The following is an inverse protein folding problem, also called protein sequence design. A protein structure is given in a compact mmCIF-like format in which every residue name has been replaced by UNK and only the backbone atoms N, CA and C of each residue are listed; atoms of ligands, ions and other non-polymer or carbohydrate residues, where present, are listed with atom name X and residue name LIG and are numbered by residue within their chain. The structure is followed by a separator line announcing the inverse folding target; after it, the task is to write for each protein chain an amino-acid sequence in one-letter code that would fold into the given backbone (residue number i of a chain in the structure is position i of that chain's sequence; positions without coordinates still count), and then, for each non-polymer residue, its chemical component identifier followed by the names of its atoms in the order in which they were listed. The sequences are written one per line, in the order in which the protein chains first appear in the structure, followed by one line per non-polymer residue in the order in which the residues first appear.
data_IF_601958211643
#
_entry.id   IF_601958211643
#
_cell.length_a   1.000
_cell.length_b   1.000
_cell.length_c   1.000
_cell.angle_alpha   90.00
_cell.angle_beta   90.00
_cell.angle_gamma   90.00
#
_symmetry.space_group_name_H-M   'P 1'
#
loop_
_entity.id
_entity.type
_entity.pdbx_description
1 polymer ?
#
# COMPACT_ATOMS: atom_id res chain seq x y z
N UNK A 1 15.25 -3.77 16.65
CA UNK A 1 14.03 -3.68 15.58
C UNK A 1 12.85 -4.24 16.33
N UNK A 2 11.83 -4.25 16.09
CA UNK A 2 10.62 -4.17 16.25
C UNK A 2 9.85 -4.63 15.58
N UNK A 3 8.74 -5.62 16.12
CA UNK A 3 7.90 -6.44 15.32
C UNK A 3 6.11 -5.66 15.40
N UNK A 4 5.94 -5.54 14.77
CA UNK A 4 3.99 -5.09 14.93
C UNK A 4 3.06 -5.76 14.44
N UNK A 5 2.76 -7.07 15.50
CA UNK A 5 1.68 -7.83 14.58
C UNK A 5 0.26 -7.79 14.97
N UNK A 6 -0.79 -7.74 14.07
CA UNK A 6 -2.35 -8.18 14.80
C UNK A 6 -2.32 -9.45 14.91
N UNK A 7 -3.05 -8.94 16.49
CA UNK A 7 -3.25 -10.34 17.24
C UNK A 7 -4.37 -10.81 16.65
N UNK A 8 -4.17 -12.44 16.55
CA UNK A 8 -5.27 -13.17 16.07
C UNK A 8 -5.93 -13.68 16.66
N UNK A 9 -7.39 -13.78 15.67
CA UNK A 9 -8.78 -14.03 16.85
C UNK A 9 -8.86 -14.55 18.05
N UNK A 10 -8.16 -14.77 18.96
CA UNK A 10 -7.96 -15.73 20.23
C UNK A 10 -8.86 -15.37 20.81
N UNK A 11 -9.75 -14.69 21.28
CA UNK A 11 -10.76 -14.64 22.08
C UNK A 11 -11.62 -13.47 21.89
N UNK A 12 -13.09 -13.25 21.83
CA UNK A 12 -14.08 -12.44 21.24
C UNK A 12 -13.85 -11.46 22.19
N UNK A 13 -12.84 -11.68 23.34
CA UNK A 13 -12.92 -10.23 24.48
C UNK A 13 -12.00 -9.74 24.41
N UNK A 14 -10.80 -9.93 23.41
CA UNK A 14 -9.90 -8.71 23.32
C UNK A 14 -9.69 -7.97 22.69
N UNK A 15 -9.76 -6.18 23.22
CA UNK A 15 -10.06 -5.00 22.58
C UNK A 15 -8.96 -4.76 21.87
N UNK A 16 -7.52 -5.63 21.99
CA UNK A 16 -6.03 -5.40 21.97
C UNK A 16 -6.06 -6.00 20.67
N UNK A 17 -5.78 -4.91 19.66
CA UNK A 17 -5.47 -5.52 17.89
C UNK A 17 -3.97 -5.30 17.40
N UNK A 18 -2.93 -5.15 18.92
CA UNK A 18 -1.31 -5.56 18.15
C UNK A 18 -0.71 -5.69 19.34
N UNK A 19 0.41 -6.08 18.99
CA UNK A 19 1.61 -6.23 20.22
C UNK A 19 2.90 -5.89 19.11
N UNK A 20 3.38 -4.22 20.31
CA UNK A 20 4.71 -3.92 19.77
C UNK A 20 5.86 -5.20 20.83
N UNK A 21 6.26 -5.92 19.74
CA UNK A 21 7.97 -6.44 19.75
C UNK A 21 8.84 -5.82 19.88
N UNK A 22 9.73 -5.98 20.95
CA UNK A 22 10.92 -5.43 20.85
C UNK A 22 12.13 -6.45 20.39
N UNK A 23 12.28 -6.93 18.91
CA UNK A 23 13.31 -8.06 18.82
C UNK A 23 14.53 -7.90 19.15
N UNK A 24 15.13 -8.72 19.94
CA UNK A 24 16.18 -8.53 20.08
C UNK A 24 17.15 -9.45 19.54
N UNK A 25 18.61 -9.69 19.47
CA UNK A 25 19.62 -10.76 18.90
C UNK A 25 19.31 -12.04 20.17
N UNK A 26 20.34 -12.65 20.05
CA UNK A 26 19.98 -14.04 20.77
C UNK A 26 20.72 -14.12 21.78
N UNK A 27 20.26 -14.46 23.39
CA UNK A 27 21.12 -13.82 24.34
C UNK A 27 21.36 -14.61 25.14
N UNK A 28 22.46 -15.19 25.08
CA UNK A 28 23.25 -16.33 25.96
C UNK A 28 23.75 -15.99 27.10
N UNK A 29 23.26 -15.60 28.33
CA UNK A 29 23.92 -15.27 29.42
C UNK A 29 24.58 -16.82 29.90
N UNK A 30 26.01 -16.67 31.19
CA UNK A 30 26.58 -17.29 31.30
C UNK A 30 26.08 -17.24 33.27
N UNK A 31 26.43 -18.25 33.72
CA UNK A 31 25.92 -18.08 35.26
C UNK A 31 26.87 -16.81 35.80
N UNK A 32 26.06 -16.03 36.08
CA UNK A 32 26.48 -14.70 37.03
C UNK A 32 26.42 -13.88 36.32
N UNK A 33 26.05 -14.25 34.92
CA UNK A 33 25.83 -13.15 34.22
C UNK A 33 24.48 -12.40 34.61
N UNK A 34 24.35 -11.06 33.95
CA UNK A 34 22.91 -10.28 33.80
C UNK A 34 22.34 -9.34 32.44
N UNK A 35 21.47 -9.17 32.10
CA UNK A 35 20.90 -8.44 31.03
C UNK A 35 19.63 -7.68 31.75
N UNK A 36 19.89 -5.80 31.35
CA UNK A 36 19.34 -5.19 31.66
C UNK A 36 18.84 -4.48 30.46
N UNK A 37 17.45 -4.01 30.24
CA UNK A 37 16.99 -3.47 29.36
C UNK A 37 15.70 -2.23 30.35
N UNK A 38 15.88 -1.16 29.22
CA UNK A 38 15.42 -0.03 29.90
C UNK A 38 14.50 0.40 29.01
N UNK A 39 13.30 0.83 29.85
CA UNK A 39 11.97 1.39 28.71
C UNK A 39 11.85 3.04 28.85
N UNK A 40 11.96 3.57 28.16
CA UNK A 40 11.17 5.03 28.43
C UNK A 40 9.56 5.15 28.28
N UNK A 41 8.41 5.31 28.46
CA UNK A 41 7.10 5.72 28.22
C UNK A 41 6.55 7.22 28.72
N UNK A 42 6.58 7.94 27.66
CA UNK A 42 6.08 9.35 27.57
C UNK A 42 5.14 10.01 27.13
N UNK A 43 4.27 10.90 27.40
CA UNK A 43 3.24 11.89 27.20
C UNK A 43 3.84 12.52 26.30
N UNK A 44 3.28 13.09 24.88
CA UNK A 44 3.28 13.97 24.10
C UNK A 44 2.02 14.88 23.51
N UNK A 45 2.23 15.86 22.99
CA UNK A 45 1.56 16.84 22.15
C UNK A 45 1.58 16.86 21.16
N UNK A 46 1.80 16.15 20.24
CA UNK A 46 2.12 15.97 19.03
C UNK A 46 3.45 15.56 18.45
N UNK A 47 3.62 15.59 17.01
CA UNK A 47 4.82 14.89 16.73
C UNK A 47 6.12 15.96 16.80
N UNK A 48 5.89 17.37 17.76
CA UNK A 48 6.87 18.42 17.21
C UNK A 48 7.86 18.14 18.88
N UNK A 49 6.61 17.84 19.86
CA UNK A 49 6.90 17.66 21.38
C UNK A 49 7.56 16.42 21.43
N UNK A 50 6.91 15.02 20.76
CA UNK A 50 7.70 13.59 20.93
C UNK A 50 9.12 13.89 20.22
N UNK A 51 9.63 14.67 18.87
CA UNK A 51 10.56 14.64 18.71
C UNK A 51 11.62 15.40 19.99
N UNK A 52 11.31 16.88 20.43
CA UNK A 52 11.80 17.54 21.59
C UNK A 52 12.48 16.49 22.49
N UNK A 53 11.19 15.46 23.26
CA UNK A 53 11.49 14.78 24.14
C UNK A 53 12.57 13.31 24.01
N UNK A 54 12.14 13.43 22.46
CA UNK A 54 13.19 11.84 22.32
C UNK A 54 14.79 12.40 22.43
N UNK A 55 15.16 13.46 21.88
CA UNK A 55 16.13 14.71 21.58
C UNK A 55 16.98 14.86 23.18
N UNK A 56 15.53 14.64 24.26
CA UNK A 56 16.02 14.95 25.66
C UNK A 56 16.28 14.05 26.18
N UNK A 57 15.79 12.98 25.79
CA UNK A 57 16.67 11.33 26.39
C UNK A 57 17.56 11.40 25.71
N UNK A 58 18.21 11.60 25.06
CA UNK A 58 19.60 11.59 24.52
C UNK A 58 19.66 10.85 23.40
N UNK A 59 18.27 10.11 22.53
CA UNK A 59 18.54 10.21 21.04
C UNK A 59 18.54 10.50 20.10
N UNK A 60 19.28 10.49 19.14
CA UNK A 60 19.39 11.26 17.61
C UNK A 60 17.76 10.93 16.72
N UNK A 61 17.56 12.10 16.56
CA UNK A 61 16.70 11.71 14.75
C UNK A 61 17.21 11.96 13.56
N UNK A 62 16.78 10.50 13.27
CA UNK A 62 17.02 10.52 11.74
C UNK A 62 16.04 10.47 10.80
N UNK A 63 16.70 11.86 9.70
CA UNK A 63 15.18 12.20 8.84
C UNK A 63 15.99 11.79 7.06
N UNK A 64 15.21 11.73 6.25
CA UNK A 64 15.70 11.80 4.92
C UNK A 64 14.42 12.96 4.17
N UNK A 65 15.41 13.53 3.20
CA UNK A 65 13.95 14.67 2.12
C UNK A 65 13.53 14.05 2.05
N UNK A 66 13.26 12.24 1.53
CA UNK A 66 12.42 11.62 0.72
C UNK A 66 13.15 9.96 1.26
N UNK A 67 12.10 9.24 1.31
CA UNK A 67 12.78 7.84 1.38
C UNK A 67 12.30 6.90 0.50
N UNK A 68 12.06 7.30 -0.80
CA UNK A 68 11.96 6.66 -2.04
C UNK A 68 12.31 7.53 -3.27
N UNK A 69 13.20 7.25 -4.08
CA UNK A 69 13.81 8.27 -4.99
C UNK A 69 13.96 7.29 -6.23
N UNK A 70 13.64 8.29 -7.12
CA UNK A 70 13.98 8.13 -8.81
C UNK A 70 15.12 7.88 -8.66
N UNK A 71 16.03 7.35 -9.78
CA UNK A 71 17.41 7.51 -9.87
C UNK A 71 17.85 8.61 -10.35
N UNK A 72 19.28 8.63 -9.98
CA UNK A 72 19.83 10.51 -10.08
C UNK A 72 19.27 11.27 -9.39
N UNK A 73 18.22 11.38 -8.51
CA UNK A 73 18.27 12.02 -7.57
C UNK A 73 18.85 12.06 -6.08
N UNK A 74 18.77 13.09 -5.66
CA UNK A 74 20.13 13.75 -4.49
C UNK A 74 19.30 13.30 -2.70
N UNK A 75 20.17 12.42 -2.20
CA UNK A 75 19.24 11.77 -0.71
C UNK A 75 20.19 13.32 -0.19
N UNK A 76 19.41 14.01 1.09
CA UNK A 76 20.03 14.27 1.75
C UNK A 76 19.44 13.54 3.37
N UNK A 77 20.50 12.81 3.70
CA UNK A 77 20.17 12.04 5.45
C UNK A 77 20.97 13.23 6.59
N UNK A 78 19.89 13.25 7.43
CA UNK A 78 20.42 13.84 8.65
C UNK A 78 20.27 13.32 10.09
N UNK A 79 21.07 13.12 10.97
CA UNK A 79 21.33 12.91 12.46
C UNK A 79 20.99 14.03 12.88
N UNK A 80 20.29 14.09 13.80
CA UNK A 80 19.93 15.48 15.16
C UNK A 80 20.23 14.86 15.98
N UNK A 81 20.89 15.70 17.20
CA UNK A 81 21.10 15.78 18.89
C UNK A 81 20.71 16.84 18.94
N UNK A 82 20.16 17.25 20.42
CA UNK A 82 20.59 18.09 21.21
C UNK A 82 22.06 18.49 21.59
N UNK A 83 22.56 17.75 21.65
CA UNK A 83 24.48 18.61 21.95
C UNK A 83 25.61 17.86 20.31
N UNK A 84 26.10 18.73 20.31
CA UNK A 84 27.29 18.14 18.81
C UNK A 84 27.39 16.66 19.01
N UNK A 85 26.96 15.99 17.93
CA UNK A 85 27.98 14.71 17.97
C UNK A 85 29.23 14.81 17.64
N UNK A 86 30.33 14.04 18.68
CA UNK A 86 31.52 13.48 18.68
C UNK A 86 32.15 12.12 17.70
N UNK A 87 32.65 12.51 16.32
CA UNK A 87 33.78 11.65 15.65
C UNK A 87 32.12 11.03 15.09
N UNK A 88 31.07 12.20 13.83
CA UNK A 88 30.25 11.65 13.59
C UNK A 88 30.76 10.86 12.09
N UNK A 89 30.48 10.04 11.99
CA UNK A 89 30.88 8.97 10.47
C UNK A 89 29.73 8.10 9.62
N UNK A 90 29.45 8.02 8.76
CA UNK A 90 28.33 7.41 7.93
C UNK A 90 29.18 6.45 7.14
N UNK A 91 27.92 5.56 7.23
CA UNK A 91 28.37 4.73 5.63
C UNK A 91 26.83 4.57 4.53
N UNK A 92 27.01 3.70 3.47
CA UNK A 92 25.73 3.94 2.72
C UNK A 92 25.95 2.19 1.86
N UNK A 93 25.18 1.11 2.39
CA UNK A 93 25.46 0.13 2.22
C UNK A 93 26.89 -0.71 2.58
N UNK A 94 27.14 0.15 3.58
CA UNK A 94 28.18 -0.25 4.00
C UNK A 94 29.83 0.46 4.06
N UNK A 95 29.78 1.28 2.62
CA UNK A 95 30.55 1.82 2.32
C UNK A 95 30.49 3.27 3.06
N UNK A 96 31.65 3.72 3.28
CA UNK A 96 31.95 5.06 3.89
C UNK A 96 31.83 6.13 3.38
N UNK A 97 31.13 6.86 3.84
CA UNK A 97 30.34 8.39 3.10
C UNK A 97 30.95 9.61 3.43
N UNK A 98 31.23 10.49 2.81
CA UNK A 98 30.98 11.73 3.77
C UNK A 98 30.42 12.64 4.35
N UNK A 99 30.79 13.02 5.76
CA UNK A 99 30.41 13.38 6.77
C UNK A 99 30.14 14.93 7.03
N UNK A 100 29.15 15.89 6.34
CA UNK A 100 29.17 17.33 6.76
C UNK A 100 28.52 17.35 8.24
N UNK A 101 29.29 17.87 8.87
CA UNK A 101 28.64 18.72 10.56
C UNK A 101 28.27 19.84 10.58
N UNK A 102 27.23 20.73 11.33
CA UNK A 102 26.68 21.98 11.24
C UNK A 102 26.30 21.74 12.68
N UNK A 103 27.40 22.33 13.80
CA UNK A 103 26.58 22.26 15.12
C UNK A 103 26.35 21.03 15.63
N UNK A 104 25.00 20.56 16.10
CA UNK A 104 24.31 19.48 16.61
C UNK A 104 23.97 18.69 15.35
N UNK A 105 24.03 18.90 14.10
CA UNK A 105 23.49 18.67 12.81
C UNK A 105 24.49 18.00 11.88
N UNK A 106 24.60 16.77 11.93
CA UNK A 106 25.05 15.59 11.30
C UNK A 106 24.32 15.18 9.63
N UNK A 107 24.86 15.35 8.68
CA UNK A 107 24.51 14.63 7.67
C UNK A 107 25.07 14.59 6.55
N UNK A 108 24.47 13.13 5.48
CA UNK A 108 25.41 13.44 4.11
C UNK A 108 24.17 13.73 3.02
N UNK A 109 25.23 13.42 1.87
CA UNK A 109 24.44 14.66 0.81
C UNK A 109 25.20 13.60 -0.56
N UNK A 110 24.02 12.71 -0.98
CA UNK A 110 24.74 11.43 -1.96
C UNK A 110 23.43 11.14 -3.71
N UNK A 111 24.33 11.26 -4.51
CA UNK A 111 23.48 10.59 -5.82
C UNK A 111 22.90 9.15 -5.31
N UNK A 112 21.71 9.28 -6.13
CA UNK A 112 20.90 7.86 -5.87
C UNK A 112 20.97 6.97 -7.23
N UNK A 113 22.60 6.95 -7.44
CA UNK A 113 22.43 5.84 -8.19
C UNK A 113 21.85 4.81 -8.78
N UNK A 114 21.84 3.14 -8.14
CA UNK A 114 22.03 2.53 -8.16
C UNK A 114 20.43 1.95 -8.03
N UNK A 115 19.26 1.48 -8.43
CA UNK A 115 18.25 1.39 -7.79
C UNK A 115 18.12 0.01 -6.96
N UNK A 116 17.59 0.08 -6.20
CA UNK A 116 17.37 -1.18 -4.96
C UNK A 116 17.29 -0.65 -3.54
N UNK A 117 17.16 -1.30 -2.04
CA UNK A 117 17.25 -0.96 -1.03
C UNK A 117 18.67 -0.19 -0.54
N UNK A 118 19.01 1.08 -0.39
CA UNK A 118 19.77 2.04 0.24
C UNK A 118 19.79 2.31 2.11
N UNK A 119 20.76 1.85 2.93
CA UNK A 119 20.75 2.17 3.27
C UNK A 119 21.74 2.49 4.48
N UNK A 120 21.38 3.95 4.95
CA UNK A 120 22.70 4.82 5.49
C UNK A 120 22.59 4.56 7.32
N UNK A 121 23.86 4.32 7.44
CA UNK A 121 24.31 3.99 8.73
C UNK A 121 25.21 5.37 9.40
N UNK A 122 24.95 5.53 10.89
CA UNK A 122 25.45 7.35 11.20
C UNK A 122 25.74 6.12 12.58
N UNK A 123 27.71 6.20 13.33
CA UNK A 123 27.90 6.08 13.94
C UNK A 123 28.65 7.42 14.67
N UNK A 124 28.56 7.77 16.06
CA UNK A 124 28.42 8.69 16.50
C UNK A 124 28.60 8.33 18.53
N UNK A 125 29.40 9.23 19.13
CA UNK A 125 29.82 9.33 20.31
C UNK A 125 30.23 7.95 20.68
N UNK A 126 31.47 7.14 19.91
CA UNK A 126 31.84 6.23 20.13
C UNK A 126 31.15 4.94 19.59
N UNK A 127 30.13 4.54 20.35
CA UNK A 127 29.95 2.48 20.15
C UNK A 127 28.08 3.03 19.72
N UNK A 128 27.64 4.33 19.36
CA UNK A 128 26.68 4.52 19.52
C UNK A 128 26.27 4.48 17.70
N UNK A 129 25.02 4.06 17.68
CA UNK A 129 24.89 3.73 15.58
C UNK A 129 22.93 3.86 15.82
N UNK A 130 22.60 4.53 14.76
CA UNK A 130 21.14 4.69 14.01
C UNK A 130 21.76 4.68 12.44
N UNK A 131 20.40 4.46 11.92
CA UNK A 131 20.02 3.82 10.71
C UNK A 131 19.09 5.09 9.77
N UNK A 132 18.78 4.95 8.85
CA UNK A 132 17.54 5.21 7.49
C UNK A 132 17.99 3.84 6.30
N UNK A 133 16.84 3.96 6.39
CA UNK A 133 16.79 2.59 5.05
C UNK A 133 15.77 3.79 4.12
N UNK A 134 16.55 3.38 2.72
CA UNK A 134 15.23 4.27 1.81
C UNK A 134 15.34 3.26 0.61
N UNK A 135 14.65 3.58 -0.42
CA UNK A 135 14.32 3.15 -1.66
C UNK A 135 14.82 3.79 -3.00
N UNK A 136 15.83 3.07 -4.04
CA UNK A 136 15.97 3.92 -5.28
C UNK A 136 15.28 2.99 -6.46
N UNK A 137 14.16 4.03 -7.16
CA UNK A 137 13.64 3.50 -8.34
C UNK A 137 14.06 3.89 -9.57
N UNK A 138 14.04 3.12 -10.76
CA UNK A 138 14.94 3.65 -12.09
C UNK A 138 13.84 4.82 -12.46
N UNK A 139 12.24 5.07 -12.54
CA UNK A 139 11.39 5.92 -12.58
C UNK A 139 10.08 5.65 -12.18
N UNK A 140 9.09 6.52 -11.58
CA UNK A 140 7.40 6.11 -11.54
C UNK A 140 6.92 5.67 -12.62
N UNK A 141 7.11 5.93 -13.84
CA UNK A 141 6.16 5.76 -14.73
C UNK A 141 6.44 4.30 -15.87
N UNK A 142 8.65 4.24 -15.21
CA UNK A 142 8.64 3.07 -15.80
C UNK A 142 7.79 1.80 -14.47
N UNK A 143 8.10 2.07 -13.58
CA UNK A 143 7.32 1.48 -12.66
C UNK A 143 5.77 1.14 -12.81
N UNK A 144 5.18 2.28 -13.04
CA UNK A 144 3.84 2.30 -13.19
C UNK A 144 3.60 1.04 -14.74
N UNK A 145 3.71 0.97 -15.94
CA UNK A 145 3.97 0.88 -17.29
C UNK A 145 4.58 -0.55 -16.39
N UNK A 146 5.47 -1.21 -16.15
CA UNK A 146 5.64 -2.61 -15.81
C UNK A 146 4.64 -3.22 -14.97
N UNK A 147 4.42 -2.59 -13.77
CA UNK A 147 3.03 -3.21 -13.07
C UNK A 147 1.62 -3.49 -13.91
N UNK A 148 1.37 -2.24 -14.66
CA UNK A 148 -0.16 -2.55 -15.61
C UNK A 148 0.71 -3.42 -16.89
N UNK A 149 1.61 -3.46 -16.93
CA UNK A 149 2.11 -4.99 -17.87
C UNK A 149 1.92 -6.09 -17.28
N UNK A 150 2.36 -6.41 -16.11
CA UNK A 150 2.57 -7.83 -15.34
C UNK A 150 0.86 -7.76 -15.31
N UNK A 151 -0.09 -6.71 -14.73
CA UNK A 151 -1.14 -7.29 -14.18
C UNK A 151 -1.85 -7.48 -15.16
N UNK A 152 -1.82 -6.99 -16.61
CA UNK A 152 -2.69 -7.45 -18.11
C UNK A 152 -2.30 -8.99 -18.48
N UNK A 153 -0.86 -9.39 -18.25
CA UNK A 153 -0.48 -10.54 -18.95
C UNK A 153 -0.10 -11.68 -17.83
N UNK A 154 0.03 -11.20 -16.48
CA UNK A 154 0.40 -12.54 -15.57
C UNK A 154 -0.88 -12.65 -14.73
N UNK A 155 -1.51 -11.47 -14.01
CA UNK A 155 -2.45 -11.50 -13.21
C UNK A 155 -4.36 -11.63 -14.03
N UNK A 156 -4.25 -11.37 -15.00
CA UNK A 156 -5.39 -11.75 -15.73
C UNK A 156 -5.75 -12.92 -15.55
N UNK A 157 -6.44 -13.78 -15.78
CA UNK A 157 -7.11 -15.06 -15.73
C UNK A 157 -7.82 -14.99 -17.28
N UNK A 158 -7.56 -15.81 -18.09
CA UNK A 158 -7.85 -16.30 -19.20
C UNK A 158 -7.99 -17.88 -19.68
N UNK A 159 -9.31 -17.87 -18.82
CA UNK A 159 -9.86 -19.52 -19.06
C UNK A 159 -11.26 -19.26 -18.97
N UNK A 160 -12.00 -19.80 -20.30
CA UNK A 160 -13.23 -19.40 -20.50
C UNK A 160 -14.21 -20.39 -20.20
N UNK A 161 -13.53 -21.54 -19.29
CA UNK A 161 -13.95 -22.39 -18.31
C UNK A 161 -14.08 -22.18 -17.65
N UNK A 162 -13.17 -21.53 -16.91
CA UNK A 162 -13.27 -21.39 -15.63
C UNK A 162 -14.08 -19.78 -15.20
N UNK A 163 -14.99 -19.98 -13.83
CA UNK A 163 -16.05 -18.78 -13.35
C UNK A 163 -15.17 -17.33 -12.98
N UNK A 164 -13.96 -17.51 -12.90
CA UNK A 164 -13.02 -16.24 -12.86
C UNK A 164 -12.47 -15.57 -13.90
N UNK A 165 -12.73 -16.20 -15.20
CA UNK A 165 -12.41 -15.47 -16.54
C UNK A 165 -12.59 -14.25 -16.40
N UNK A 166 -11.43 -13.59 -17.46
CA UNK A 166 -10.87 -12.07 -16.74
C UNK A 166 -11.12 -11.48 -15.74
N UNK A 167 -10.72 -12.17 -14.36
CA UNK A 167 -10.85 -11.70 -13.68
C UNK A 167 -9.16 -11.21 -13.26
N UNK A 168 -8.62 -9.84 -12.59
CA UNK A 168 -7.46 -9.65 -11.70
C UNK A 168 -6.69 -10.28 -11.03
N UNK A 169 -6.41 -11.75 -10.62
CA UNK A 169 -5.99 -12.44 -9.55
C UNK A 169 -4.65 -11.93 -8.85
N UNK A 170 -4.35 -12.34 -7.66
CA UNK A 170 -3.30 -12.44 -7.09
C UNK A 170 -2.29 -13.17 -7.31
N UNK A 171 -1.02 -13.33 -7.29
CA UNK A 171 -0.04 -13.71 -8.12
C UNK A 171 0.68 -14.02 -6.67
N UNK A 172 1.33 -15.50 -7.04
CA UNK A 172 2.16 -16.03 -5.96
C UNK A 172 3.74 -15.63 -6.90
N UNK A 173 4.38 -14.63 -6.01
CA UNK A 173 6.08 -14.45 -6.74
C UNK A 173 6.73 -16.18 -6.28
N UNK A 174 6.58 -16.33 -5.29
CA UNK A 174 7.64 -18.05 -5.40
C UNK A 174 7.01 -19.25 -6.02
N UNK A 175 5.89 -18.99 -6.31
CA UNK A 175 5.62 -20.05 -7.18
C UNK A 175 5.46 -19.56 -8.69
N UNK A 176 5.50 -18.11 -8.86
CA UNK A 176 5.43 -17.74 -10.49
C UNK A 176 4.12 -18.02 -11.28
N UNK A 177 3.01 -18.05 -10.44
CA UNK A 177 1.72 -18.25 -10.75
C UNK A 177 0.35 -17.44 -10.35
N UNK A 178 -0.26 -17.37 -10.94
CA UNK A 178 -1.75 -17.09 -10.39
C UNK A 178 -2.19 -17.72 -8.86
N UNK A 179 -2.13 -17.21 -7.62
CA UNK A 179 -3.08 -17.68 -6.51
C UNK A 179 -4.28 -18.08 -7.06
N UNK A 180 -4.45 -19.72 -6.54
CA UNK A 180 -5.47 -20.30 -6.86
C UNK A 180 -6.18 -20.55 -5.13
N UNK A 181 -7.40 -20.05 -5.10
CA UNK A 181 -7.94 -20.47 -3.67
C UNK A 181 -7.86 -21.90 -2.92
N UNK A 182 -7.90 -22.86 -3.57
CA UNK A 182 -7.69 -24.14 -3.33
C UNK A 182 -5.97 -25.10 -3.11
N UNK A 183 -5.02 -23.87 -2.52
CA UNK A 183 -4.12 -23.96 -2.01
C UNK A 183 -4.05 -24.08 -0.29
N UNK A 184 -3.12 -24.65 0.36
CA UNK A 184 -3.37 -24.81 1.81
C UNK A 184 -3.53 -23.65 2.93
N UNK A 185 -2.53 -22.69 1.94
CA UNK A 185 -2.61 -21.26 2.58
C UNK A 185 -3.16 -20.42 2.31
N UNK A 186 -4.59 -20.35 1.23
CA UNK A 186 -5.42 -19.33 0.67
C UNK A 186 -6.34 -19.08 1.98
N UNK A 187 -6.67 -17.37 2.09
CA UNK A 187 -6.80 -16.63 3.51
C UNK A 187 -8.95 -17.39 2.71
N UNK A 188 -9.30 -18.28 3.15
CA UNK A 188 -10.92 -18.21 2.76
C UNK A 188 -11.73 -16.84 2.90
N UNK A 189 -11.14 -15.65 3.42
CA UNK A 189 -11.95 -14.54 3.45
C UNK A 189 -11.87 -13.74 2.70
N UNK A 190 -10.38 -13.54 2.41
CA UNK A 190 -9.97 -12.77 0.98
C UNK A 190 -10.12 -13.61 -0.24
N UNK A 191 -10.75 -13.46 -1.06
CA UNK A 191 -10.87 -14.51 -2.65
C UNK A 191 -10.01 -13.54 -3.51
N UNK A 192 -9.47 -14.42 -4.33
CA UNK A 192 -8.09 -14.07 -5.22
C UNK A 192 -8.47 -13.35 -6.44
N UNK A 193 -9.70 -13.56 -6.87
CA UNK A 193 -10.62 -12.52 -7.57
C UNK A 193 -11.67 -11.49 -6.91
N UNK A 194 -11.87 -11.25 -6.59
CA UNK A 194 -12.80 -10.27 -5.56
C UNK A 194 -12.67 -8.79 -5.67
N UNK A 195 -13.89 -8.43 -4.91
CA UNK A 195 -14.32 -7.32 -5.03
C UNK A 195 -12.83 -6.04 -4.36
N UNK A 196 -11.80 -6.84 -3.75
CA UNK A 196 -10.57 -6.33 -3.44
C UNK A 196 -9.18 -5.78 -4.39
N UNK A 197 -9.62 -6.58 -5.49
CA UNK A 197 -8.79 -6.30 -6.89
C UNK A 197 -9.09 -5.26 -7.17
N UNK A 198 -10.11 -4.55 -7.29
CA UNK A 198 -10.78 -3.17 -8.43
C UNK A 198 -10.19 -2.35 -8.12
N UNK A 199 -8.55 -2.28 -7.54
CA UNK A 199 -7.50 -1.28 -7.82
C UNK A 199 -6.58 -1.49 -9.11
N UNK A 200 -6.34 -2.38 -9.53
CA UNK A 200 -5.76 -3.38 -10.78
C UNK A 200 -6.51 -2.39 -11.69
N UNK A 201 -7.86 -2.65 -11.80
CA UNK A 201 -8.51 -2.08 -12.67
C UNK A 201 -8.64 -0.49 -13.02
N UNK A 202 -8.50 0.02 -12.03
CA UNK A 202 -8.31 1.21 -11.85
C UNK A 202 -7.24 2.11 -12.04
N UNK A 203 -5.79 1.24 -11.81
CA UNK A 203 -4.89 1.76 -12.29
C UNK A 203 -4.84 1.57 -14.31
N UNK A 204 -5.61 0.45 -14.65
CA UNK A 204 -4.95 0.33 -15.89
C UNK A 204 -5.70 0.82 -16.69
N UNK A 205 -7.13 1.62 -16.28
CA UNK A 205 -7.72 2.15 -16.55
C UNK A 205 -7.19 3.85 -16.84
N UNK A 206 -6.38 4.28 -15.92
CA UNK A 206 -5.98 5.63 -15.83
C UNK A 206 -4.55 5.63 -16.53
N UNK A 207 -3.99 4.05 -17.03
CA UNK A 207 -2.79 4.27 -17.37
C UNK A 207 -3.21 4.08 -19.45
N UNK A 208 -4.31 3.33 -19.50
CA UNK A 208 -5.25 3.49 -20.55
C UNK A 208 -5.22 5.32 -21.09
N UNK A 209 -5.66 5.68 -20.35
CA UNK A 209 -6.61 7.04 -20.89
C UNK A 209 -5.03 8.15 -21.10
N UNK A 210 -3.95 7.92 -20.57
CA UNK A 210 -2.62 8.28 -20.92
C UNK A 210 -2.47 7.99 -22.32
N UNK A 211 -1.93 6.39 -22.43
CA UNK A 211 -1.17 5.50 -23.72
C UNK A 211 -2.23 5.67 -24.69
N UNK A 212 -3.55 5.22 -24.49
CA UNK A 212 -4.86 4.58 -25.66
C UNK A 212 -3.91 3.35 -26.00
N UNK A 213 -3.26 2.49 -25.42
CA UNK A 213 -3.25 1.07 -25.72
C UNK A 213 -4.34 0.60 -26.03
N UNK A 214 -4.45 -0.48 -26.81
CA UNK A 214 -5.78 -0.65 -27.43
C UNK A 214 -5.68 -2.37 -26.64
N UNK A 215 -4.74 -2.75 -26.38
CA UNK A 215 -4.70 -4.33 -25.36
C UNK A 215 -4.87 -3.89 -23.84
N UNK A 216 -4.76 -2.79 -23.14
CA UNK A 216 -5.20 -2.01 -21.67
C UNK A 216 -6.78 -1.90 -22.02
N UNK A 217 -7.44 -1.59 -22.90
CA UNK A 217 -8.66 -1.04 -23.01
C UNK A 217 -9.52 -2.88 -23.64
N UNK A 218 -8.79 -3.56 -23.68
CA UNK A 218 -9.28 -4.84 -23.99
C UNK A 218 -9.63 -6.01 -22.96
N UNK A 219 -8.42 -5.58 -22.00
CA UNK A 219 -8.62 -6.55 -21.21
C UNK A 219 -9.12 -5.64 -19.62
N UNK A 220 -8.87 -4.36 -20.04
CA UNK A 220 -10.26 -3.75 -19.02
C UNK A 220 -11.57 -4.35 -19.60
N UNK A 221 -12.03 -3.97 -20.38
CA UNK A 221 -13.60 -5.05 -21.25
C UNK A 221 -13.67 -5.80 -20.73
N UNK A 222 -12.81 -7.15 -20.58
CA UNK A 222 -13.09 -8.52 -20.15
C UNK A 222 -13.25 -8.43 -18.44
N UNK A 223 -12.37 -7.48 -17.81
CA UNK A 223 -12.33 -7.67 -16.42
C UNK A 223 -13.65 -7.10 -15.99
N UNK A 224 -14.64 -5.73 -16.32
CA UNK A 224 -15.63 -5.09 -16.54
C UNK A 224 -16.57 -6.08 -16.33
N UNK A 225 -16.67 -6.73 -17.40
CA UNK A 225 -17.55 -7.62 -17.60
C UNK A 225 -17.55 -9.06 -16.90
N UNK A 226 -16.70 -9.43 -16.38
CA UNK A 226 -16.45 -10.32 -15.18
C UNK A 226 -17.31 -9.54 -13.72
N UNK A 227 -16.76 -8.34 -13.62
CA UNK A 227 -16.96 -7.80 -11.94
C UNK A 227 -18.97 -7.49 -12.21
N UNK A 228 -19.27 -7.50 -13.55
CA UNK A 228 -20.87 -6.85 -13.43
C UNK A 228 -21.51 -8.37 -13.25
N UNK A 229 -20.94 -9.41 -14.14
CA UNK A 229 -21.66 -10.77 -14.68
C UNK A 229 -21.23 -11.48 -13.29
N UNK A 230 -19.98 -11.82 -12.85
CA UNK A 230 -19.90 -12.91 -11.58
C UNK A 230 -20.05 -11.92 -9.84
N UNK A 231 -19.61 -10.55 -9.98
CA UNK A 231 -18.94 -10.23 -8.79
C UNK A 231 -20.47 -9.12 -8.60
N UNK A 232 -21.60 -8.82 -9.24
CA UNK A 232 -22.79 -8.48 -8.64
C UNK A 232 -24.10 -9.12 -9.45
N UNK A 233 -25.43 -8.93 -8.69
CA UNK A 233 -26.30 -9.52 -9.06
C UNK A 233 -27.30 -8.63 -9.96
N UNK A 234 -28.37 -9.03 -10.56
CA UNK A 234 -29.26 -8.35 -11.67
C UNK A 234 -29.24 -6.50 -10.86
N UNK A 235 -29.59 -6.66 -9.60
CA UNK A 235 -29.94 -5.70 -8.32
C UNK A 235 -28.66 -4.93 -7.65
N UNK A 236 -27.88 -5.04 -8.48
CA UNK A 236 -26.26 -4.60 -8.19
C UNK A 236 -26.09 -4.55 -6.80
N UNK A 237 -26.32 -6.01 -6.25
CA UNK A 237 -25.70 -6.15 -4.87
C UNK A 237 -24.76 -7.08 -5.05
N UNK A 238 -23.43 -6.49 -4.68
CA UNK A 238 -22.11 -6.53 -4.39
C UNK A 238 -21.21 -7.96 -3.48
N UNK A 239 -20.92 -8.48 -3.81
CA UNK A 239 -20.35 -9.75 -3.27
C UNK A 239 -18.47 -9.58 -3.51
N UNK A 240 -17.42 -10.19 -2.36
CA UNK A 240 -15.99 -10.17 -2.43
C UNK A 240 -15.96 -11.23 -3.48
N UNK A 241 -16.45 -12.31 -3.97
CA UNK A 241 -15.87 -13.30 -4.45
C UNK A 241 -16.86 -13.87 -5.15
N UNK A 242 -16.81 -14.76 -6.59
CA UNK A 242 -17.75 -15.58 -6.83
C UNK A 242 -18.48 -16.30 -7.26
N UNK A 243 -18.61 -16.85 -5.51
CA UNK A 243 -19.53 -17.88 -5.20
C UNK A 243 -20.76 -16.98 -4.30
N UNK A 244 -20.68 -15.53 -4.10
CA UNK A 244 -21.98 -14.70 -3.72
C UNK A 244 -22.62 -14.81 -2.61
N UNK A 245 -21.68 -16.02 -1.82
CA UNK A 245 -22.12 -16.21 -0.40
C UNK A 245 -22.06 -15.99 0.80
N UNK A 246 -21.71 -15.02 1.21
CA UNK A 246 -21.37 -14.37 1.91
C UNK A 246 -20.64 -13.23 2.51
N UNK A 247 -20.10 -12.50 1.32
CA UNK A 247 -19.06 -11.86 1.54
C UNK A 247 -20.18 -10.37 0.44
N UNK A 248 -21.49 -9.83 0.85
CA UNK A 248 -21.52 -8.39 0.80
C UNK A 248 -20.83 -7.63 1.92
N UNK A 249 -20.01 -7.04 1.18
CA UNK A 249 -19.49 -5.60 2.39
C UNK A 249 -19.34 -4.16 1.16
N UNK A 250 -19.56 -3.62 2.20
CA UNK A 250 -20.16 -2.34 2.18
C UNK A 250 -19.06 -1.44 1.12
N UNK A 251 -17.86 -1.84 0.96
CA UNK A 251 -16.41 -1.32 0.67
C UNK A 251 -16.39 -1.58 -0.87
N UNK A 252 -17.36 -3.19 -1.41
CA UNK A 252 -17.18 -3.63 -2.46
C UNK A 252 -17.70 -2.60 -3.54
N UNK A 253 -18.97 -1.99 -2.66
CA UNK A 253 -19.61 -1.24 -3.45
C UNK A 253 -19.06 0.04 -4.25
N UNK A 254 -17.96 0.84 -3.48
CA UNK A 254 -17.57 2.01 -3.69
C UNK A 254 -16.44 1.63 -5.13
N UNK A 255 -15.57 0.66 -4.30
CA UNK A 255 -14.40 0.39 -5.41
C UNK A 255 -15.09 0.07 -6.61
N UNK A 256 -16.75 -1.00 -7.35
CA UNK A 256 -16.61 -0.99 -8.23
C UNK A 256 -17.30 0.02 -8.67
N UNK A 257 -17.96 0.68 -8.70
CA UNK A 257 -18.75 1.50 -8.97
C UNK A 257 -17.43 2.89 -9.56
N UNK A 258 -16.48 2.83 -8.83
CA UNK A 258 -15.19 3.60 -8.88
C UNK A 258 -14.49 2.99 -10.64
N UNK A 259 -14.42 1.89 -10.44
CA UNK A 259 -14.34 0.90 -11.91
C UNK A 259 -15.03 1.48 -12.62
N UNK A 260 -16.25 1.78 -12.68
CA UNK A 260 -17.55 1.36 -13.89
C UNK A 260 -17.03 2.94 -14.35
N UNK A 261 -17.25 4.00 -13.42
CA UNK A 261 -16.99 5.60 -13.69
C UNK A 261 -15.99 5.50 -14.88
N UNK A 262 -14.47 5.14 -14.42
CA UNK A 262 -13.43 5.04 -15.07
C UNK A 262 -13.52 4.56 -16.39
N UNK A 263 -14.33 3.23 -16.52
CA UNK A 263 -14.57 2.39 -18.02
C UNK A 263 -15.57 3.53 -18.58
N UNK A 264 -16.49 4.27 -17.96
CA UNK A 264 -16.90 5.64 -18.86
C UNK A 264 -15.65 6.13 -19.94
N UNK A 265 -15.14 6.81 -18.66
CA UNK A 265 -13.57 7.11 -19.33
C UNK A 265 -13.09 7.17 -20.58
N UNK A 266 -12.99 5.60 -20.26
CA UNK A 266 -11.81 4.51 -21.58
C UNK A 266 -13.08 4.73 -22.72
N UNK A 267 -14.11 4.28 -22.03
CA UNK A 267 -15.00 3.90 -23.46
C UNK A 267 -16.20 4.63 -24.43
N UNK A 268 -16.28 5.68 -23.12
CA UNK A 268 -17.35 6.92 -23.50
C UNK A 268 -18.65 6.12 -23.87
N UNK A 269 -19.03 4.70 -23.37
CA UNK A 269 -20.22 3.49 -23.18
C UNK A 269 -21.21 4.41 -21.56
N UNK A 270 -21.99 4.92 -21.48
CA UNK A 270 -23.05 5.55 -20.65
C UNK A 270 -23.22 4.55 -20.16
N UNK A 271 -23.72 3.05 -20.53
CA UNK A 271 -24.00 1.84 -19.88
C UNK A 271 -23.26 1.97 -18.42
N UNK A 272 -22.25 2.66 -18.10
CA UNK A 272 -21.12 2.20 -17.14
C UNK A 272 -21.52 3.20 -16.32
N UNK A 273 -21.68 4.57 -16.58
CA UNK A 273 -22.36 5.55 -15.52
C UNK A 273 -23.50 4.78 -15.25
N UNK A 274 -24.73 4.07 -15.70
CA UNK A 274 -25.40 3.46 -14.70
C UNK A 274 -25.30 2.44 -13.66
N UNK A 275 -24.16 1.87 -13.99
CA UNK A 275 -23.75 0.84 -13.42
C UNK A 275 -23.44 1.53 -12.06
N UNK A 276 -22.21 2.38 -12.49
CA UNK A 276 -21.61 2.84 -11.04
C UNK A 276 -22.53 3.62 -10.33
N UNK A 277 -23.85 4.37 -10.76
CA UNK A 277 -24.91 4.70 -10.01
C UNK A 277 -25.85 3.84 -9.41
N UNK A 278 -25.88 2.94 -10.32
CA UNK A 278 -27.01 1.59 -9.42
C UNK A 278 -26.10 1.37 -8.50
N UNK A 279 -24.82 0.89 -8.73
CA UNK A 279 -24.24 0.50 -7.75
C UNK A 279 -23.96 1.14 -6.00
N UNK A 280 -23.46 2.23 -6.51
CA UNK A 280 -23.71 3.06 -5.18
C UNK A 280 -25.09 3.13 -4.53
N UNK A 281 -26.13 3.30 -5.22
CA UNK A 281 -27.40 3.02 -4.66
C UNK A 281 -27.80 1.49 -4.25
N UNK A 282 -27.48 0.96 -4.77
CA UNK A 282 -27.99 -0.22 -3.91
C UNK A 282 -26.66 -0.44 -2.67
N UNK A 283 -25.41 -0.11 -2.57
CA UNK A 283 -25.16 0.33 -1.18
C UNK A 283 -25.58 1.07 -0.15
N UNK A 284 -26.07 2.43 -0.45
CA UNK A 284 -27.16 3.00 0.46
C UNK A 284 -28.18 2.48 0.73
N UNK A 285 -28.84 1.37 0.13
CA UNK A 285 -30.03 0.80 0.29
C UNK A 285 -29.53 -0.61 0.93
N UNK A 286 -28.31 -0.92 1.12
CA UNK A 286 -27.86 -2.10 2.54
C UNK A 286 -27.72 -1.79 3.28
N UNK A 287 -26.60 -0.48 3.56
CA UNK A 287 -25.65 -0.19 5.11
C UNK A 287 -26.24 1.06 5.23
N UNK A 288 -27.24 1.85 4.38
CA UNK A 288 -27.58 3.07 5.22
C UNK A 288 -26.50 4.05 4.24
N UNK A 289 -27.07 5.95 5.18
CA UNK A 289 -26.38 6.43 4.89
C UNK A 289 -24.92 6.70 6.56
N UNK A 290 -25.20 5.70 7.06
CA UNK A 290 -24.01 5.95 8.43
C UNK A 290 -22.91 4.81 7.78
N UNK A 291 -23.22 4.20 6.72
CA UNK A 291 -22.16 3.62 7.02
C UNK A 291 -20.64 4.07 6.71
N UNK A 292 -19.50 3.43 7.32
CA UNK A 292 -18.05 4.50 7.31
C UNK A 292 -17.24 4.18 6.57
N UNK A 293 -17.73 3.83 5.39
CA UNK A 293 -16.82 3.94 3.98
C UNK A 293 -16.12 4.97 3.88
N UNK A 294 -15.13 4.60 3.30
CA UNK A 294 -13.86 5.40 3.39
C UNK A 294 -13.44 5.62 1.04
N UNK A 295 -13.60 7.12 0.79
CA UNK A 295 -13.43 7.02 -0.55
C UNK A 295 -14.47 6.45 -1.43
N UNK A 296 -15.80 7.00 -1.42
CA UNK A 296 -16.94 6.65 -1.76
C UNK A 296 -16.59 7.84 -3.04
N UNK A 297 -16.39 7.20 -4.60
CA UNK A 297 -16.17 8.08 -5.77
C UNK A 297 -17.35 8.96 -6.25
N UNK A 298 -17.86 9.83 -5.17
CA UNK A 298 -19.32 10.74 -5.41
C UNK A 298 -18.58 11.75 -6.44
N UNK A 299 -17.20 12.72 -6.26
CA UNK A 299 -17.02 13.62 -6.90
C UNK A 299 -16.81 12.79 -8.22
N UNK A 300 -16.42 12.01 -8.70
CA UNK A 300 -16.09 11.08 -10.21
C UNK A 300 -17.57 10.57 -10.60
N UNK A 301 -18.53 10.01 -9.31
CA UNK A 301 -20.03 10.03 -10.33
C UNK A 301 -20.42 11.29 -10.54
N UNK A 302 -20.57 12.18 -9.97
CA UNK A 302 -21.49 13.49 -10.38
C UNK A 302 -20.83 13.82 -11.53
N UNK A 303 -19.43 13.95 -11.86
CA UNK A 303 -18.72 14.27 -13.06
C UNK A 303 -19.08 13.66 -14.40
N UNK A 304 -19.07 12.27 -14.05
CA UNK A 304 -19.53 11.40 -15.02
C UNK A 304 -21.00 11.62 -15.80
N UNK A 305 -21.91 11.70 -14.83
CA UNK A 305 -23.44 11.65 -14.58
C UNK A 305 -23.66 13.10 -15.73
N UNK A 306 -22.78 14.04 -15.11
CA UNK A 306 -23.06 15.50 -15.99
C UNK A 306 -23.00 15.14 -17.15
N UNK A 307 -21.33 14.72 -17.54
CA UNK A 307 -20.62 14.41 -19.30
C UNK A 307 -21.58 13.62 -20.06
N UNK A 308 -21.99 12.07 -19.26
CA UNK A 308 -22.73 11.33 -19.75
C UNK A 308 -24.18 11.74 -20.30
N UNK A 309 -24.86 13.34 -19.82
CA UNK A 309 -26.31 13.92 -19.76
C UNK A 309 -27.09 13.58 -18.84
N UNK A 310 -26.91 12.76 -17.90
CA UNK A 310 -28.02 12.21 -16.81
C UNK A 310 -27.95 13.03 -15.69
N UNK A 311 -28.79 14.07 -16.02
CA UNK A 311 -28.99 15.17 -14.55
C UNK A 311 -29.78 14.88 -13.78
N UNK A 312 -30.78 13.79 -13.93
CA UNK A 312 -31.71 13.51 -13.12
C UNK A 312 -31.60 12.72 -11.87
N UNK A 313 -30.38 11.96 -12.52
CA UNK A 313 -30.30 10.63 -11.22
C UNK A 313 -29.39 11.45 -10.35
#
# INVERSE_FOLDING_TARGET
NYEIWERGRKKANSQTRGIIALDLPDLLLKPGESYSLEWHVFVHNGNDDFRHKLLEKGSVLVSCNKYVFEKGEKARVECRSLEPLEACTAKMNGVPVPVKQEGNLCFVEVPMEQAGEVRFDFYYNGNKQTHADCLVISNTADLIRKRVDFIRTRQQMNNPSDLRDGAYMVYDNEGDSIYLNDRPNCNPVDRDEGAERLGMGVLLAKQYLLTKDPELKQSLLRYANFVRRKLQTDNYVTYSSVDQKNRNRGYNYMWVAELYFQMYKVTGDKQFVTDGYKTLKSMFQQFGYGFYAIGIPVRLGLQSLKEAGMKKE
#
